data_IF_073706313973
#
_entry.id   IF_073706313973
#
_cell.length_a   1.000
_cell.length_b   1.000
_cell.length_c   1.000
_cell.angle_alpha   90.00
_cell.angle_beta   90.00
_cell.angle_gamma   90.00
#
_symmetry.space_group_name_H-M   'P 1'
#
loop_
_entity.id
_entity.type
_entity.pdbx_description
1 polymer ?
#
# COMPACT_ATOMS: atom_id res chain seq x y z
N UNK A 1 8.67 34.40 -5.73
CA UNK A 1 9.31 33.09 -5.94
C UNK A 1 8.65 31.83 -5.09
N UNK A 2 7.67 30.56 -5.27
CA UNK A 2 7.82 30.15 -3.99
C UNK A 2 8.80 28.93 -4.52
N UNK A 3 9.54 28.99 -3.60
CA UNK A 3 10.47 27.69 -3.39
C UNK A 3 9.49 26.83 -3.02
N UNK A 4 9.50 25.29 -3.97
CA UNK A 4 8.33 24.73 -3.20
C UNK A 4 10.03 23.65 -2.55
N UNK A 5 9.11 23.80 -1.20
CA UNK A 5 10.38 22.90 -0.36
C UNK A 5 10.00 21.25 -0.41
N UNK A 6 10.88 21.04 -1.41
CA UNK A 6 11.27 19.36 -1.97
C UNK A 6 11.21 18.53 -0.76
N UNK A 7 10.62 17.70 -0.22
CA UNK A 7 11.03 16.48 0.65
C UNK A 7 12.67 16.32 0.20
N UNK A 8 12.85 15.76 2.07
CA UNK A 8 14.84 15.73 2.14
C UNK A 8 14.75 13.83 1.47
N UNK A 9 13.57 13.18 1.57
CA UNK A 9 13.52 11.79 1.85
C UNK A 9 12.46 11.37 1.21
N UNK A 10 12.89 10.59 0.18
CA UNK A 10 11.75 9.76 -0.50
C UNK A 10 11.64 8.10 -0.14
N UNK A 11 10.86 7.74 0.36
CA UNK A 11 10.80 6.22 0.92
C UNK A 11 9.42 6.25 0.19
N UNK A 12 9.79 4.65 -0.76
CA UNK A 12 8.71 3.84 -1.51
C UNK A 12 8.84 2.70 -0.61
N UNK A 13 7.25 2.42 -0.31
CA UNK A 13 7.26 1.06 0.21
C UNK A 13 6.32 -0.36 -0.20
N UNK A 14 6.82 -1.22 -0.51
CA UNK A 14 5.96 -2.17 -1.23
C UNK A 14 5.71 -2.92 -0.67
N UNK A 15 4.05 -3.17 -0.84
CA UNK A 15 3.28 -4.21 0.11
C UNK A 15 2.60 -5.06 -0.07
N UNK A 16 2.78 -6.21 0.56
CA UNK A 16 1.37 -7.25 0.36
C UNK A 16 -0.01 -6.54 1.01
N UNK A 17 -1.18 -6.23 0.66
CA UNK A 17 -1.88 -5.55 1.54
C UNK A 17 -2.72 -6.71 2.87
N UNK A 18 -2.57 -7.62 2.18
CA UNK A 18 -2.89 -9.28 3.00
C UNK A 18 -1.83 -9.36 3.58
N UNK A 19 -0.64 -8.96 4.14
CA UNK A 19 0.22 -9.50 4.48
C UNK A 19 0.69 -8.44 5.91
N UNK A 20 0.37 -9.28 7.20
CA UNK A 20 1.02 -9.16 8.31
C UNK A 20 2.16 -8.49 8.70
N UNK A 21 3.36 -8.95 8.11
CA UNK A 21 4.63 -8.68 8.03
C UNK A 21 4.58 -6.75 7.50
N UNK A 22 3.81 -6.92 6.13
CA UNK A 22 4.03 -5.68 5.72
C UNK A 22 2.86 -4.45 6.59
N UNK A 23 1.78 -4.86 6.93
CA UNK A 23 1.00 -3.87 8.07
C UNK A 23 1.71 -3.19 9.19
N UNK A 24 3.04 -4.42 9.81
CA UNK A 24 3.92 -4.04 10.55
C UNK A 24 4.84 -2.86 10.32
N UNK A 25 5.41 -3.29 9.03
CA UNK A 25 6.41 -2.59 8.73
C UNK A 25 5.93 -1.08 8.45
N UNK A 26 4.80 -0.90 7.53
CA UNK A 26 3.59 -0.16 7.16
C UNK A 26 3.30 0.85 8.60
N UNK A 27 2.98 0.89 9.86
CA UNK A 27 2.69 1.19 11.10
C UNK A 27 3.86 1.88 11.53
N UNK A 28 5.26 0.95 11.25
CA UNK A 28 6.80 1.44 11.68
C UNK A 28 7.10 2.66 10.94
N UNK A 29 6.97 2.67 9.81
CA UNK A 29 7.65 3.57 9.04
C UNK A 29 6.66 5.29 9.09
N UNK A 30 5.00 4.80 9.34
CA UNK A 30 4.42 5.81 9.25
C UNK A 30 4.53 6.95 10.88
N UNK A 31 4.64 5.78 11.69
CA UNK A 31 5.21 6.31 12.79
C UNK A 31 6.74 7.15 13.08
N UNK A 32 7.63 6.44 12.65
CA UNK A 32 8.79 6.71 12.26
C UNK A 32 8.72 8.65 11.66
N UNK A 33 8.22 8.36 10.37
CA UNK A 33 7.83 9.55 9.68
C UNK A 33 7.29 10.71 9.93
N UNK A 34 6.69 10.54 11.14
CA UNK A 34 5.38 11.59 11.91
C UNK A 34 6.14 12.32 12.78
N UNK A 35 7.17 11.40 13.28
CA UNK A 35 8.05 11.93 14.69
C UNK A 35 9.69 12.97 14.03
N UNK A 36 9.93 12.67 12.79
CA UNK A 36 11.06 13.24 12.06
C UNK A 36 10.39 14.99 11.90
N UNK A 37 11.62 15.50 12.24
CA UNK A 37 11.49 17.42 11.55
C UNK A 37 12.07 17.10 10.18
N UNK A 38 12.47 16.58 9.77
CA UNK A 38 13.32 15.90 8.07
C UNK A 38 11.63 16.33 7.47
N UNK A 39 11.94 16.45 6.50
CA UNK A 39 10.76 16.26 5.27
C UNK A 39 10.69 14.97 4.69
N UNK A 40 9.89 13.93 4.83
CA UNK A 40 9.95 12.57 4.27
C UNK A 40 8.65 12.53 3.81
N UNK A 41 8.85 12.13 2.45
CA UNK A 41 8.01 11.80 1.68
C UNK A 41 7.62 10.51 1.84
N UNK A 42 6.50 9.54 2.38
CA UNK A 42 6.21 8.20 2.27
C UNK A 42 5.19 8.09 1.66
N UNK A 43 5.61 7.10 0.46
CA UNK A 43 4.70 6.58 -0.53
C UNK A 43 4.59 4.72 -0.44
N UNK A 44 3.62 4.65 0.08
CA UNK A 44 3.29 2.84 0.28
C UNK A 44 2.60 2.56 -1.40
N UNK A 45 2.82 1.35 -1.73
CA UNK A 45 2.35 0.65 -3.19
C UNK A 45 2.00 -0.30 -3.14
N UNK A 46 1.06 -0.68 -2.94
CA UNK A 46 0.67 -2.26 -3.21
C UNK A 46 1.52 -2.85 -4.26
N UNK A 47 2.27 -4.25 -3.92
CA UNK A 47 2.39 -5.07 -5.09
C UNK A 47 2.10 -5.93 -4.91
N UNK A 48 1.63 -6.71 -5.85
CA UNK A 48 0.26 -7.82 -6.01
C UNK A 48 0.99 -8.24 -7.51
N UNK A 49 1.86 -9.60 -7.88
CA UNK A 49 2.63 -10.20 -8.20
C UNK A 49 2.82 -11.94 -8.05
N UNK A 50 2.61 -13.39 -8.51
CA UNK A 50 2.55 -14.31 -8.48
C UNK A 50 3.64 -14.68 -7.30
N UNK A 51 4.84 -13.90 -7.42
CA UNK A 51 5.86 -14.67 -6.62
C UNK A 51 5.41 -14.43 -4.70
N UNK A 52 4.59 -13.07 -5.18
CA UNK A 52 4.11 -12.71 -3.24
C UNK A 52 2.79 -13.68 -3.39
N UNK A 53 1.85 -14.14 -4.41
CA UNK A 53 0.85 -14.49 -3.70
C UNK A 53 2.00 -16.23 -3.26
N UNK A 54 3.09 -16.51 -3.75
CA UNK A 54 3.26 -17.66 -3.69
C UNK A 54 4.22 -17.75 -2.46
N UNK A 55 4.42 -16.99 -1.95
CA UNK A 55 5.71 -16.61 -0.27
C UNK A 55 4.48 -16.66 0.51
N UNK A 56 3.28 -16.45 0.36
CA UNK A 56 2.09 -15.91 1.55
C UNK A 56 1.92 -17.87 1.19
N UNK A 57 1.47 -18.40 0.92
CA UNK A 57 1.33 -19.84 0.84
C UNK A 57 3.10 -20.86 0.98
N UNK A 58 4.49 -20.36 0.95
CA UNK A 58 5.60 -21.41 0.43
C UNK A 58 5.25 -22.55 1.53
N UNK A 59 4.89 -22.61 2.63
CA UNK A 59 4.82 -23.29 3.68
C UNK A 59 3.07 -24.38 3.48
N UNK A 60 2.42 -24.01 2.60
CA UNK A 60 1.06 -24.81 2.89
C UNK A 60 0.54 -25.63 1.52
N UNK A 61 0.37 -26.27 1.15
CA UNK A 61 -0.57 -26.95 -0.26
C UNK A 61 -2.07 -26.41 0.14
N UNK A 62 -2.35 -25.28 -0.99
CA UNK A 62 -3.55 -24.60 -1.05
C UNK A 62 -3.95 -25.22 -2.68
N UNK A 63 -4.91 -25.44 -2.72
CA UNK A 63 -6.37 -25.47 -4.18
C UNK A 63 -6.20 -23.97 -4.73
N UNK A 64 -6.18 -24.46 -6.33
CA UNK A 64 -6.09 -23.29 -6.69
C UNK A 64 -7.56 -21.83 -6.75
N UNK A 65 -8.22 -22.48 -6.20
CA UNK A 65 -9.36 -21.80 -5.90
C UNK A 65 -8.56 -20.90 -5.05
N UNK A 66 -8.33 -21.37 -3.26
CA UNK A 66 -8.12 -20.48 -2.64
C UNK A 66 -7.03 -19.13 -2.85
N UNK A 67 -6.09 -19.47 -3.80
CA UNK A 67 -4.93 -18.43 -4.41
C UNK A 67 -5.46 -18.15 -5.00
N UNK A 68 -6.69 -17.96 -6.04
CA UNK A 68 -7.59 -17.12 -6.66
C UNK A 68 -8.25 -15.91 -5.58
N UNK A 69 -8.68 -16.94 -4.79
CA UNK A 69 -9.72 -16.09 -4.23
C UNK A 69 -8.62 -14.98 -3.04
N UNK A 70 -7.78 -15.47 -2.64
CA UNK A 70 -6.83 -14.49 -2.52
C UNK A 70 -5.88 -13.51 -3.13
N UNK A 71 -5.43 -13.69 -4.43
CA UNK A 71 -5.05 -12.51 -5.49
C UNK A 71 -6.56 -11.93 -5.83
N UNK A 72 -7.66 -12.03 -5.88
CA UNK A 72 -8.73 -11.42 -6.43
C UNK A 72 -9.09 -9.78 -5.09
N UNK A 73 -8.91 -10.72 -3.75
CA UNK A 73 -8.77 -10.10 -2.57
C UNK A 73 -7.87 -9.23 -2.09
N UNK A 74 -6.50 -9.28 -2.16
CA UNK A 74 -5.32 -8.75 -2.47
C UNK A 74 -5.58 -7.37 -3.70
N UNK A 75 -6.20 -7.62 -4.55
CA UNK A 75 -6.01 -6.78 -5.66
C UNK A 75 -7.45 -6.12 -5.56
N UNK A 76 -8.44 -6.32 -4.95
CA UNK A 76 -9.62 -5.22 -4.49
C UNK A 76 -9.11 -4.48 -3.55
N UNK A 77 -8.07 -4.81 -2.19
CA UNK A 77 -7.62 -3.77 -1.16
C UNK A 77 -6.47 -3.20 -1.91
N UNK A 78 -5.94 -3.50 -3.25
CA UNK A 78 -5.18 -2.41 -3.64
C UNK A 78 -5.61 -1.24 -4.41
N UNK A 79 -6.72 -1.51 -4.67
CA UNK A 79 -7.71 -0.80 -5.68
C UNK A 79 -8.37 0.41 -4.55
N UNK A 80 -8.93 -0.40 -3.65
CA UNK A 80 -9.62 0.81 -2.57
C UNK A 80 -8.78 1.42 -2.30
N UNK A 81 -7.75 1.15 -1.56
CA UNK A 81 -6.54 2.02 -1.46
C UNK A 81 -6.11 3.09 -2.33
N UNK A 82 -5.87 2.76 -3.58
CA UNK A 82 -5.48 3.84 -4.28
C UNK A 82 -6.90 4.63 -4.85
N UNK A 83 -7.91 4.19 -4.51
CA UNK A 83 -8.98 5.34 -4.20
C UNK A 83 -9.04 6.10 -3.51
N UNK A 84 -8.63 5.44 -2.25
CA UNK A 84 -8.55 6.72 -0.91
C UNK A 84 -7.13 7.67 -1.12
N UNK A 85 -6.23 7.01 -2.51
CA UNK A 85 -4.69 8.00 -2.15
C UNK A 85 -5.77 8.79 -2.98
N UNK A 86 -6.42 9.43 -3.78
CA UNK A 86 -6.95 10.29 -4.43
C UNK A 86 -7.37 11.06 -3.67
N UNK A 87 -7.98 11.03 -2.92
CA UNK A 87 -8.61 12.03 -1.37
C UNK A 87 -7.42 13.00 -0.19
N UNK A 88 -5.96 11.86 -0.31
CA UNK A 88 -4.93 12.54 0.39
C UNK A 88 -4.39 10.86 0.78
N UNK A 89 -2.86 10.97 0.39
CA UNK A 89 -2.06 10.15 1.29
C UNK A 89 -2.13 9.60 3.24
N UNK A 90 -2.45 10.71 3.91
CA UNK A 90 -2.67 10.38 5.19
C UNK A 90 -3.92 9.31 5.46
N UNK A 91 -5.30 9.90 5.18
CA UNK A 91 -6.28 9.59 5.36
C UNK A 91 -6.47 7.56 4.20
N UNK A 92 -5.56 7.61 3.72
CA UNK A 92 -5.67 6.47 2.80
C UNK A 92 -4.64 5.38 3.57
N UNK A 93 -3.39 5.41 4.27
CA UNK A 93 -2.66 5.00 5.26
C UNK A 93 -3.40 4.93 6.42
N UNK A 94 -4.40 5.61 7.20
CA UNK A 94 -5.27 5.18 8.03
C UNK A 94 -6.08 4.44 7.79
N UNK A 95 -6.95 4.30 6.39
CA UNK A 95 -8.01 3.35 5.89
C UNK A 95 -6.95 2.05 5.83
N UNK A 96 -5.68 1.93 5.37
CA UNK A 96 -5.05 0.51 4.57
C UNK A 96 -5.07 0.08 6.09
N UNK A 97 -4.44 0.30 7.02
CA UNK A 97 -3.98 -0.06 8.44
C UNK A 97 -5.14 -0.80 9.39
N UNK A 98 -6.45 0.36 9.42
CA UNK A 98 -7.30 0.14 10.02
C UNK A 98 -8.29 -1.31 9.40
N UNK A 99 -8.08 -1.43 8.04
CA UNK A 99 -8.61 -2.68 7.33
C UNK A 99 -7.77 -3.73 7.15
N UNK A 100 -6.37 -3.24 7.21
CA UNK A 100 -5.49 -5.03 7.66
C UNK A 100 -5.83 -4.70 9.12
N UNK A 101 -6.17 -3.80 10.07
CA UNK A 101 -6.24 -4.88 11.75
C UNK A 101 -7.41 -5.54 11.76
N UNK A 102 -8.52 -5.03 10.83
CA UNK A 102 -10.09 -5.69 10.82
C UNK A 102 -9.88 -7.53 9.90
N UNK A 103 -9.21 -7.10 8.84
CA UNK A 103 -9.08 -8.44 8.30
C UNK A 103 -7.88 -9.39 8.89
N UNK A 104 -6.81 -8.75 9.32
CA UNK A 104 -6.17 -10.01 9.88
C UNK A 104 -5.51 -9.99 11.36
N UNK A 105 -6.29 -9.20 11.69
CA UNK A 105 -6.03 -9.53 13.66
C UNK A 105 -7.49 -10.18 14.06
N UNK A 106 -8.53 -9.47 13.58
CA UNK A 106 -9.64 -9.29 14.08
C UNK A 106 -10.55 -10.57 13.23
N UNK A 107 -9.99 -11.26 12.11
CA UNK A 107 -10.67 -12.38 11.21
C UNK A 107 -12.22 -12.36 10.60
N UNK A 108 -12.37 -10.28 10.55
CA UNK A 108 -13.54 -9.76 10.07
C UNK A 108 -13.41 -10.42 8.60
N UNK A 109 -14.42 -10.73 7.79
CA UNK A 109 -14.37 -10.92 6.47
C UNK A 109 -14.32 -9.68 5.66
N UNK A 110 -14.06 -9.11 4.28
CA UNK A 110 -14.12 -7.92 3.96
C UNK A 110 -15.61 -7.81 3.71
N UNK A 111 -16.17 -6.81 3.50
CA UNK A 111 -17.79 -6.38 2.75
C UNK A 111 -17.70 -4.95 2.52
N UNK A 112 -18.53 -4.35 2.09
CA UNK A 112 -18.80 -3.43 1.11
C UNK A 112 -19.38 -2.53 2.89
N UNK A 113 -19.83 -2.85 3.88
CA UNK A 113 -20.01 -1.90 5.05
C UNK A 113 -18.93 -2.10 5.57
N UNK A 114 -18.07 -2.83 5.98
CA UNK A 114 -16.48 -2.74 6.87
C UNK A 114 -15.94 -1.39 5.93
N UNK A 115 -15.99 -1.74 4.28
CA UNK A 115 -15.14 -0.97 3.50
C UNK A 115 -15.49 0.71 4.09
N UNK A 116 -17.38 0.90 3.61
CA UNK A 116 -17.40 2.06 4.22
C UNK A 116 -17.72 2.29 5.25
N UNK A 117 -17.80 1.96 6.67
CA UNK A 117 -17.36 2.19 7.94
C UNK A 117 -16.09 2.49 7.83
N UNK A 118 -15.27 2.10 7.66
CA UNK A 118 -13.34 2.15 7.67
C UNK A 118 -12.94 3.62 6.91
N UNK A 119 -13.51 3.46 5.32
CA UNK A 119 -13.37 5.01 4.96
C UNK A 119 -13.95 6.29 5.78
N UNK A 120 -15.13 5.75 6.06
CA UNK A 120 -16.23 7.52 6.89
C UNK A 120 -15.22 7.73 7.97
N UNK A 121 -14.32 7.06 8.83
CA UNK A 121 -13.33 7.41 9.63
C UNK A 121 -12.43 8.15 9.57
N UNK A 122 -11.95 8.39 8.18
CA UNK A 122 -10.56 9.50 7.76
C UNK A 122 -11.17 10.62 7.12
N UNK A 123 -12.56 10.43 7.26
CA UNK A 123 -13.22 11.68 7.16
C UNK A 123 -12.78 12.48 5.57
N UNK A 124 -12.86 10.88 4.78
CA UNK A 124 -13.21 11.27 3.71
C UNK A 124 -14.79 11.18 2.68
N UNK A 125 -14.74 11.77 1.44
CA UNK A 125 -15.94 11.58 0.55
C UNK A 125 -16.08 10.59 0.17
N UNK A 126 -17.24 9.59 0.94
CA UNK A 126 -17.75 8.25 0.70
C UNK A 126 -17.87 7.50 -0.90
N UNK A 127 -18.84 8.93 -1.30
CA UNK A 127 -19.69 8.76 -2.27
C UNK A 127 -18.60 9.07 -3.78
N UNK A 128 -17.86 9.91 -3.72
CA UNK A 128 -16.47 9.93 -4.61
C UNK A 128 -15.78 8.57 -4.15
N UNK A 129 -15.18 8.21 -3.08
CA UNK A 129 -14.45 6.74 -2.88
C UNK A 129 -14.90 5.58 -4.01
N UNK A 130 -16.18 5.03 -3.22
CA UNK A 130 -17.50 4.81 -4.28
C UNK A 130 -17.32 4.52 -5.61
N UNK A 131 -17.51 5.44 -6.41
CA UNK A 131 -17.28 5.88 -7.82
C UNK A 131 -15.92 5.72 -8.33
N UNK A 132 -14.98 6.12 -7.62
CA UNK A 132 -13.49 5.68 -8.09
C UNK A 132 -13.41 4.58 -7.84
N UNK A 133 -13.36 4.16 -7.12
CA UNK A 133 -13.17 2.81 -6.89
C UNK A 133 -12.97 1.40 -7.69
N UNK A 134 -14.04 1.50 -8.99
CA UNK A 134 -14.26 0.71 -9.89
C UNK A 134 -13.93 1.52 -11.14
N UNK A 135 -13.15 2.59 -11.15
CA UNK A 135 -12.96 3.40 -11.95
C UNK A 135 -11.68 2.56 -13.23
N UNK A 136 -11.98 3.04 -14.15
CA UNK A 136 -10.55 2.78 -15.29
C UNK A 136 -9.39 3.84 -14.66
N UNK A 137 -9.28 5.06 -13.87
CA UNK A 137 -8.67 5.91 -13.75
C UNK A 137 -7.74 4.89 -12.42
N UNK A 138 -8.83 4.17 -11.60
CA UNK A 138 -8.24 3.64 -10.64
C UNK A 138 -7.19 2.43 -10.92
N UNK A 139 -7.42 1.73 -11.85
CA UNK A 139 -6.81 0.23 -12.64
C UNK A 139 -5.79 0.81 -13.01
N UNK A 140 -5.70 1.98 -13.68
CA UNK A 140 -4.13 2.50 -14.87
C UNK A 140 -3.20 2.95 -13.75
N UNK A 141 -3.61 4.05 -12.41
CA UNK A 141 -2.79 4.00 -11.42
C UNK A 141 -2.11 2.83 -10.85
N UNK A 142 -3.01 1.80 -10.41
CA UNK A 142 -2.74 0.54 -9.77
C UNK A 142 -1.62 -0.04 -10.86
N UNK A 143 -1.78 -0.28 -12.39
CA UNK A 143 -0.89 -0.37 -13.35
C UNK A 143 0.55 -0.04 -13.23
N UNK A 144 0.70 1.59 -12.90
CA UNK A 144 1.47 2.48 -12.78
C UNK A 144 2.26 1.98 -11.45
N UNK A 145 1.82 1.66 -10.62
CA UNK A 145 2.29 1.24 -9.28
C UNK A 145 3.37 0.33 -9.42
N UNK A 146 2.88 -0.90 -10.34
CA UNK A 146 3.39 -2.22 -10.80
C UNK A 146 4.80 -1.44 -11.71
N UNK A 147 4.48 -0.75 -12.73
CA UNK A 147 5.58 -1.09 -13.35
C UNK A 147 6.41 -0.11 -12.60
N UNK A 148 6.22 1.10 -11.59
CA UNK A 148 7.16 1.52 -10.61
C UNK A 148 8.01 0.47 -9.98
N UNK A 149 7.40 -0.56 -9.87
CA UNK A 149 8.00 -1.55 -8.62
C UNK A 149 8.74 -2.20 -10.00
N UNK A 150 8.34 -2.54 -11.12
CA UNK A 150 9.43 -3.37 -12.03
C UNK A 150 10.47 -2.38 -12.05
N UNK A 151 10.86 -1.39 -12.15
CA UNK A 151 11.92 0.43 -12.70
C UNK A 151 12.62 -0.10 -11.34
N UNK A 152 12.32 -0.32 -9.86
CA UNK A 152 13.02 -0.25 -8.68
C UNK A 152 13.30 -1.36 -8.78
N UNK A 153 13.24 -2.49 -9.89
CA UNK A 153 13.51 -4.18 -9.14
C UNK A 153 12.82 -4.69 -8.59
N UNK A 154 11.70 -4.32 -8.04
CA UNK A 154 11.62 -4.91 -6.70
C UNK A 154 10.50 -6.09 -6.95
N UNK A 155 10.95 -7.11 -6.38
CA UNK A 155 9.90 -7.92 -6.82
C UNK A 155 8.86 -9.24 -5.32
N UNK A 156 9.87 -8.47 -4.38
CA UNK A 156 9.23 -9.32 -3.26
C UNK A 156 8.71 -7.99 -2.30
N UNK A 157 8.07 -8.58 -1.30
CA UNK A 157 7.34 -7.70 -0.33
C UNK A 157 7.83 -8.27 0.61
N UNK A 158 8.69 -7.42 1.95
CA UNK A 158 8.55 -6.17 2.28
C UNK A 158 9.42 -5.43 1.98
N UNK A 159 9.59 -4.88 0.94
CA UNK A 159 10.54 -4.00 0.13
C UNK A 159 10.23 -2.63 0.48
N UNK A 160 11.56 -1.86 1.01
CA UNK A 160 11.72 -0.45 0.57
C UNK A 160 12.48 0.34 -0.28
N UNK A 161 12.24 1.00 -1.02
CA UNK A 161 13.28 2.22 -1.76
C UNK A 161 13.29 3.54 -1.15
N UNK A 162 14.67 3.97 -0.71
CA UNK A 162 15.21 5.31 -0.07
C UNK A 162 15.79 5.70 -0.80
N UNK A 163 15.47 7.40 -1.26
CA UNK A 163 16.06 8.05 -1.82
C UNK A 163 16.48 9.80 -1.35
N UNK A 164 18.11 9.81 -0.91
CA UNK A 164 17.76 10.98 -0.37
C UNK A 164 18.39 12.29 -1.48
N UNK A 165 17.66 13.34 -1.54
CA UNK A 165 17.29 14.14 -3.14
C UNK A 165 18.27 15.15 -2.59
N UNK A 166 19.07 14.93 -2.02
CA UNK A 166 20.15 15.97 -1.61
C UNK A 166 21.14 15.49 -2.29
N UNK A 167 21.56 14.21 -2.39
CA UNK A 167 22.63 13.09 -3.01
C UNK A 167 21.94 13.14 -4.03
N UNK A 168 23.04 13.16 -5.10
CA UNK A 168 22.71 12.26 -6.81
C UNK A 168 23.42 11.26 -6.37
N UNK A 169 22.78 10.08 -5.43
CA UNK A 169 23.62 8.86 -4.95
C UNK A 169 21.80 7.66 -5.83
N UNK A 170 22.37 6.18 -6.54
CA UNK A 170 21.14 5.72 -6.40
C UNK A 170 20.62 5.37 -4.94
N UNK A 171 19.30 5.08 -5.39
CA UNK A 171 18.23 4.46 -4.59
C UNK A 171 19.03 3.44 -4.00
N UNK A 172 18.26 3.47 -2.49
CA UNK A 172 18.76 2.15 -1.45
C UNK A 172 17.56 1.19 -1.78
N UNK A 173 17.34 0.13 -1.83
CA UNK A 173 16.87 -1.11 -1.89
C UNK A 173 16.87 -2.13 -0.78
N UNK A 174 16.35 -1.79 0.22
CA UNK A 174 15.96 -2.61 1.23
C UNK A 174 14.86 -4.01 0.95
N UNK A 175 14.79 -5.35 1.02
CA UNK A 175 14.45 -6.49 0.97
C UNK A 175 13.81 -7.34 1.70
N UNK A 176 12.55 -8.10 2.26
CA UNK A 176 12.45 -8.39 3.34
C UNK A 176 12.78 -7.60 4.77
N UNK A 177 11.95 -6.47 4.82
CA UNK A 177 11.69 -5.92 5.89
C UNK A 177 10.88 -6.22 6.29
#
# INVERSE_FOLDING_TARGET
MHMGVYPLIEIYLFVNPLGKNCAEAEKLLIDFTSTRSEKIDLTIIPLINQRMITATFEQQTIDLETRNHYFRLAYTIALDFKAAQIQGKKGARQFLLALQHQLLNEGIPYSESLIKQLFLQTGGDYAMFKEDRHSALIKDLFLKDQCTARDFQVYKQTSGVIYNCYREEDGLLLEGL
#
